data_IF_729250016798
#
_entry.id   IF_729250016798
#
_cell.length_a   1.000
_cell.length_b   1.000
_cell.length_c   1.000
_cell.angle_alpha   90.00
_cell.angle_beta   90.00
_cell.angle_gamma   90.00
#
_symmetry.space_group_name_H-M   'P 1'
#
loop_
_entity.id
_entity.type
_entity.pdbx_description
1 polymer ?
#
# COMPACT_ATOMS: atom_id res chain seq x y z
N UNK A 1 -8.60 25.31 -10.18
CA UNK A 1 -7.96 24.52 -9.45
C UNK A 1 -7.85 24.84 -7.62
N UNK A 2 -8.97 24.72 -6.84
CA UNK A 2 -8.41 24.88 -5.71
C UNK A 2 -7.35 24.25 -4.79
N UNK A 3 -7.31 23.88 -3.33
CA UNK A 3 -6.21 23.54 -2.65
C UNK A 3 -6.17 21.96 -2.70
N UNK A 4 -7.57 21.59 -2.85
CA UNK A 4 -7.49 19.94 -3.03
C UNK A 4 -7.15 19.51 -4.47
N UNK A 5 -7.51 20.52 -5.84
CA UNK A 5 -7.14 20.09 -6.92
C UNK A 5 -5.84 20.33 -7.10
N UNK A 6 -4.80 21.27 -6.63
CA UNK A 6 -3.83 21.49 -6.42
C UNK A 6 -2.71 20.46 -5.82
N UNK A 7 -3.44 19.46 -4.95
CA UNK A 7 -2.67 18.31 -4.22
C UNK A 7 -2.94 17.40 -4.63
N UNK A 8 -3.97 17.00 -4.99
CA UNK A 8 -4.33 15.56 -5.77
C UNK A 8 -3.82 15.73 -7.47
N UNK A 9 -3.19 17.03 -7.91
CA UNK A 9 -2.66 17.29 -9.64
C UNK A 9 -1.17 16.82 -9.14
N UNK A 10 -0.80 17.00 -8.12
CA UNK A 10 0.73 16.84 -7.71
C UNK A 10 1.03 15.60 -7.15
N UNK A 11 -0.25 14.44 -6.80
CA UNK A 11 -0.05 12.99 -6.05
C UNK A 11 0.05 12.80 -7.30
N UNK A 12 -0.98 12.60 -8.47
CA UNK A 12 -0.60 12.75 -9.56
C UNK A 12 -0.05 12.35 -10.26
N UNK A 13 0.74 13.75 -10.77
CA UNK A 13 2.30 13.89 -11.63
C UNK A 13 3.22 13.09 -10.89
N UNK A 14 3.53 13.13 -9.01
CA UNK A 14 4.53 12.24 -8.53
C UNK A 14 4.32 10.77 -8.96
N UNK A 15 3.06 9.95 -8.91
CA UNK A 15 2.78 8.82 -9.42
C UNK A 15 3.44 8.20 -10.85
N UNK A 16 2.79 9.68 -11.35
CA UNK A 16 3.40 9.36 -13.23
C UNK A 16 5.48 9.38 -13.27
N UNK A 17 5.73 10.17 -12.46
CA UNK A 17 7.25 10.60 -12.07
C UNK A 17 7.74 9.25 -12.05
N UNK A 18 7.16 8.53 -10.84
CA UNK A 18 7.93 7.37 -10.28
C UNK A 18 7.42 6.09 -11.09
N UNK A 19 6.25 6.11 -11.57
CA UNK A 19 6.64 4.91 -12.94
C UNK A 19 7.11 5.36 -13.68
N UNK A 20 7.48 6.35 -14.14
CA UNK A 20 8.93 6.36 -15.66
C UNK A 20 10.27 5.98 -14.97
N UNK A 21 10.28 6.68 -13.62
CA UNK A 21 11.42 6.39 -13.60
C UNK A 21 11.55 4.92 -12.99
N UNK A 22 10.71 3.87 -12.27
CA UNK A 22 10.85 2.23 -12.91
C UNK A 22 10.71 1.84 -14.21
N UNK A 23 10.13 2.39 -15.02
CA UNK A 23 10.55 1.74 -16.74
C UNK A 23 11.64 2.00 -17.35
N UNK A 24 12.28 3.56 -16.71
CA UNK A 24 13.31 3.80 -17.06
C UNK A 24 14.26 2.95 -16.64
N UNK A 25 14.19 2.40 -15.68
CA UNK A 25 15.17 1.49 -15.03
C UNK A 25 16.34 2.37 -14.12
N UNK A 26 15.59 3.52 -13.57
CA UNK A 26 16.59 3.86 -12.79
C UNK A 26 16.77 2.53 -11.53
N UNK A 27 18.30 2.96 -11.39
CA UNK A 27 18.81 2.61 -10.24
C UNK A 27 18.02 2.57 -8.81
N UNK A 28 17.08 2.14 -7.65
CA UNK A 28 16.85 2.16 -6.71
C UNK A 28 15.34 2.80 -6.69
N UNK A 29 14.75 3.42 -7.90
CA UNK A 29 13.40 3.23 -8.18
C UNK A 29 12.24 2.80 -7.75
N UNK A 30 12.30 1.35 -7.92
CA UNK A 30 11.74 0.07 -7.16
C UNK A 30 11.54 -0.34 -5.95
N UNK A 31 12.89 0.10 -5.39
CA UNK A 31 12.61 -0.26 -3.88
C UNK A 31 12.07 0.12 -3.00
N UNK A 32 11.49 1.50 -3.41
CA UNK A 32 10.07 1.91 -2.80
C UNK A 32 8.99 0.78 -2.70
N UNK A 33 8.81 0.49 -3.97
CA UNK A 33 7.63 -0.88 -4.04
C UNK A 33 7.76 -1.99 -3.62
N UNK A 34 9.53 -2.25 -3.38
CA UNK A 34 9.28 -3.71 -3.17
C UNK A 34 9.28 -3.73 -1.77
N UNK A 35 9.74 -2.51 -1.18
CA UNK A 35 9.58 -2.26 0.77
C UNK A 35 7.52 -2.08 0.81
N UNK A 36 7.31 -1.45 -0.06
CA UNK A 36 5.88 -1.67 0.36
C UNK A 36 5.15 -2.91 0.15
N UNK A 37 5.24 -3.17 -0.83
CA UNK A 37 5.12 -4.92 -0.92
C UNK A 37 5.21 -5.79 -0.44
N UNK A 38 6.19 -5.34 0.94
CA UNK A 38 6.84 -6.17 2.10
C UNK A 38 5.65 -5.77 3.03
N UNK A 39 5.47 -5.01 3.15
CA UNK A 39 4.98 -4.60 4.42
C UNK A 39 3.14 -4.93 4.05
N UNK A 40 2.51 -4.79 3.00
CA UNK A 40 1.71 -5.36 2.31
C UNK A 40 1.40 -6.82 2.65
N UNK A 41 2.62 -7.72 1.94
CA UNK A 41 2.51 -9.40 2.43
C UNK A 41 1.95 -9.42 4.29
N UNK A 42 3.34 -8.60 4.86
CA UNK A 42 3.40 -8.81 6.20
C UNK A 42 1.77 -8.12 6.97
N UNK A 43 1.02 -7.67 6.30
CA UNK A 43 -0.06 -6.45 7.15
C UNK A 43 0.45 -5.33 7.56
N UNK A 44 1.34 -5.26 7.57
CA UNK A 44 1.79 -4.00 8.20
C UNK A 44 1.62 -2.96 8.03
N UNK A 45 0.20 -2.52 8.44
CA UNK A 45 -0.46 -1.21 7.70
C UNK A 45 0.48 -0.04 8.47
N UNK A 46 1.22 0.37 9.27
CA UNK A 46 1.77 1.65 9.45
C UNK A 46 3.29 1.65 8.51
N UNK A 47 3.92 0.70 8.20
CA UNK A 47 4.82 0.64 7.14
C UNK A 47 4.35 1.06 5.68
N UNK A 48 3.39 0.40 6.19
CA UNK A 48 2.18 0.40 4.20
C UNK A 48 2.72 1.95 3.77
N UNK A 49 1.84 2.80 4.81
CA UNK A 49 1.41 3.90 4.95
C UNK A 49 2.53 4.74 5.03
N UNK A 50 3.07 5.08 5.50
CA UNK A 50 4.56 5.70 5.78
C UNK A 50 4.90 5.77 4.50
N UNK A 51 5.01 4.12 3.93
CA UNK A 51 6.03 4.51 2.46
C UNK A 51 4.80 4.89 1.38
N UNK A 52 3.89 5.10 1.81
CA UNK A 52 2.86 5.84 0.45
C UNK A 52 2.79 7.14 0.08
N UNK A 53 2.59 7.92 -0.92
CA UNK A 53 3.16 9.38 -1.42
C UNK A 53 2.08 10.44 -0.42
N UNK A 54 1.31 10.00 -0.22
CA UNK A 54 0.26 10.63 0.71
C UNK A 54 -0.03 9.81 2.06
N UNK A 55 0.32 9.81 3.05
CA UNK A 55 0.02 9.17 3.93
C UNK A 55 -0.79 9.57 4.85
N UNK A 56 -1.18 10.64 4.94
CA UNK A 56 -2.63 11.08 5.36
C UNK A 56 -3.39 10.66 4.70
N UNK A 57 -3.90 11.15 3.73
CA UNK A 57 -5.17 10.72 2.44
C UNK A 57 -5.33 9.03 3.06
N UNK A 58 -4.19 8.54 2.79
CA UNK A 58 -4.30 6.73 3.03
C UNK A 58 -4.56 6.50 5.04
N UNK A 59 -4.04 6.98 5.98
CA UNK A 59 -4.77 6.79 7.04
C UNK A 59 -6.20 6.98 7.50
N UNK A 60 -6.52 8.16 6.41
CA UNK A 60 -8.08 8.78 6.25
C UNK A 60 -9.36 7.73 5.85
N UNK A 61 -8.51 7.42 4.69
CA UNK A 61 -9.11 6.09 4.07
C UNK A 61 -9.16 5.02 4.69
N UNK A 62 -8.08 4.51 5.54
CA UNK A 62 -8.59 3.70 6.39
C UNK A 62 -9.46 3.13 7.65
N UNK A 63 -9.29 4.69 8.06
CA UNK A 63 -10.22 4.97 9.04
C UNK A 63 -11.94 4.88 8.67
N UNK A 64 -11.82 5.39 7.47
CA UNK A 64 -13.51 5.72 7.10
C UNK A 64 -14.26 4.22 6.66
N UNK A 65 -13.53 3.02 6.69
CA UNK A 65 -14.11 1.76 6.65
C UNK A 65 -13.53 1.16 7.40
N UNK A 66 -13.25 0.81 8.52
CA UNK A 66 -13.03 0.08 9.53
C UNK A 66 -12.98 -1.13 9.16
N UNK A 67 -12.04 -2.43 9.17
CA UNK A 67 -11.99 -3.59 9.41
C UNK A 67 -12.83 -4.60 10.17
N UNK A 68 -13.64 -5.39 9.68
CA UNK A 68 -14.35 -6.50 10.75
C UNK A 68 -13.73 -7.04 11.53
N UNK A 69 -12.33 -7.10 10.83
CA UNK A 69 -10.94 -8.61 11.92
C UNK A 69 -9.74 -6.92 11.77
N UNK A 70 -8.96 -7.22 12.52
CA UNK A 70 -7.98 -6.70 12.78
C UNK A 70 -6.29 -6.67 12.10
N UNK A 71 -6.71 -7.77 11.35
CA UNK A 71 -5.40 -8.46 10.26
C UNK A 71 -5.75 -8.46 9.07
N UNK A 72 -6.51 -8.06 8.63
CA UNK A 72 -7.65 -7.43 7.52
C UNK A 72 -8.05 -6.03 6.99
N UNK A 73 -8.04 -5.62 5.52
CA UNK A 73 -8.55 -4.45 5.01
C UNK A 73 -10.10 -4.74 5.40
N UNK A 74 -10.90 -3.82 5.21
CA UNK A 74 -12.20 -3.89 4.65
C UNK A 74 -13.25 -4.06 4.06
N UNK A 75 -12.00 -4.71 2.59
CA UNK A 75 -12.51 -4.88 1.52
C UNK A 75 -13.15 -6.56 1.16
N UNK A 76 -12.24 -7.35 2.07
CA UNK A 76 -12.54 -9.07 1.73
C UNK A 76 -12.55 -9.34 3.20
N UNK A 77 -12.53 -8.98 4.37
CA UNK A 77 -12.66 -9.63 5.52
C UNK A 77 -12.34 -11.21 5.75
N UNK A 78 -12.78 -12.16 5.95
CA UNK A 78 -12.67 -13.63 6.27
C UNK A 78 -11.56 -14.04 4.56
N UNK A 79 -12.04 -13.32 3.79
CA UNK A 79 -11.51 -14.26 2.44
C UNK A 79 -10.08 -13.17 1.89
N UNK A 80 -9.99 -12.78 3.02
CA UNK A 80 -8.22 -12.45 2.94
C UNK A 80 -7.41 -13.23 2.00
N UNK A 81 -6.86 -12.50 0.59
CA UNK A 81 -6.13 -12.98 -0.30
C UNK A 81 -4.64 -13.90 0.63
N UNK A 82 -4.04 -12.91 1.20
CA UNK A 82 -2.89 -12.17 1.46
C UNK A 82 -2.99 -13.33 2.99
N UNK A 83 -3.78 -12.96 3.37
CA UNK A 83 -3.89 -14.16 4.51
C UNK A 83 -3.54 -15.57 4.62
N UNK A 84 -4.64 -15.93 4.14
CA UNK A 84 -5.08 -17.51 3.27
C UNK A 84 -3.39 -17.81 2.67
N UNK A 85 -3.25 -16.97 1.48
CA UNK A 85 -1.96 -17.36 1.27
C UNK A 85 -0.65 -17.61 2.39
N UNK A 86 -0.29 -16.35 3.46
CA UNK A 86 0.57 -16.92 4.23
C UNK A 86 0.17 -18.12 5.17
N UNK A 87 -1.27 -18.10 5.48
CA UNK A 87 -1.58 -19.24 6.31
C UNK A 87 -1.13 -20.28 5.81
N UNK A 88 -1.08 -20.99 4.37
CA UNK A 88 -0.72 -22.10 4.14
C UNK A 88 0.62 -22.10 3.47
N UNK A 89 1.38 -21.42 3.18
CA UNK A 89 2.81 -21.12 3.10
C UNK A 89 3.29 -21.75 4.65
N UNK A 90 3.37 -20.98 5.58
CA UNK A 90 3.33 -21.34 7.10
C UNK A 90 3.42 -22.68 7.13
N UNK A 91 2.29 -23.32 6.79
CA UNK A 91 1.64 -24.57 7.25
C UNK A 91 2.61 -25.90 6.00
N UNK A 92 3.14 -25.13 5.02
CA UNK A 92 4.18 -25.62 4.40
C UNK A 92 5.95 -26.24 4.98
N UNK A 93 6.37 -25.40 6.41
CA UNK A 93 7.35 -25.05 6.92
C UNK A 93 6.86 -25.39 8.32
N UNK A 94 6.25 -26.80 8.26
CA UNK A 94 6.35 -27.49 9.63
C UNK A 94 6.19 -28.70 9.35
#
# INVERSE_FOLDING_TARGET
>A
PDIDDVREGVIASKIAAHAADIAKGIPSAIERDRKMAECRKNLDWNGQIALSLDPERVREWRSRVPPAEQDVCSMCGEFCAIRKVERALRKKNL
#
